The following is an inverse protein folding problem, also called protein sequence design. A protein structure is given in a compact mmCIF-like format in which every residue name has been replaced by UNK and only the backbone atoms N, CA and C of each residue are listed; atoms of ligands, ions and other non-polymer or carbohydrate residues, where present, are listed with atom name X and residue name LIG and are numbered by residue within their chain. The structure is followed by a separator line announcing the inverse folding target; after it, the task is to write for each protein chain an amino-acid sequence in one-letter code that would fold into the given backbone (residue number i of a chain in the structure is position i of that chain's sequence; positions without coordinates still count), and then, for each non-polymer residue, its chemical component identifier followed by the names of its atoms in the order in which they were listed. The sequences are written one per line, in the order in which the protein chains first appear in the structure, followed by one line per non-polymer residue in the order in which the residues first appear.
data_IF_186257894087
#
_entry.id   IF_186257894087
#
_cell.length_a   1.000
_cell.length_b   1.000
_cell.length_c   1.000
_cell.angle_alpha   90.00
_cell.angle_beta   90.00
_cell.angle_gamma   90.00
#
_symmetry.space_group_name_H-M   'P 1'
#
loop_
_entity.id
_entity.type
_entity.pdbx_description
1 polymer ?
#
# COMPACT_ATOMS: atom_id res chain seq x y z
N UNK A 1 13.01 -15.26 -7.06
CA UNK A 1 12.29 -14.55 -8.33
C UNK A 1 11.03 -14.78 -6.67
N UNK A 2 10.45 -13.50 -6.38
CA UNK A 2 9.35 -13.67 -5.66
C UNK A 2 8.00 -14.46 -6.36
N UNK A 3 7.64 -15.28 -5.38
CA UNK A 3 6.47 -15.91 -5.90
C UNK A 3 5.48 -16.08 -4.61
N UNK A 4 4.08 -15.81 -5.14
CA UNK A 4 3.02 -15.40 -3.91
C UNK A 4 2.33 -16.80 -4.36
N UNK A 5 2.00 -17.37 -3.13
CA UNK A 5 1.26 -18.90 -2.63
C UNK A 5 0.05 -18.32 -3.27
N UNK A 6 -0.91 -17.18 -2.67
CA UNK A 6 -1.65 -16.42 -2.58
C UNK A 6 -1.72 -15.10 -3.68
N UNK A 7 -2.12 -14.65 -4.92
CA UNK A 7 -1.43 -13.92 -5.33
C UNK A 7 -2.03 -12.38 -5.69
N UNK A 8 -2.19 -12.19 -4.00
CA UNK A 8 -3.16 -10.92 -3.25
C UNK A 8 -2.13 -10.03 -4.10
N UNK A 9 -2.42 -8.67 -4.85
CA UNK A 9 -1.63 -7.80 -5.03
C UNK A 9 -2.56 -6.62 -4.64
N UNK A 10 -2.04 -5.47 -3.43
CA UNK A 10 -2.27 -4.01 -3.57
C UNK A 10 -1.80 -3.56 -4.33
N UNK A 11 -2.39 -2.62 -5.21
CA UNK A 11 -1.85 -1.49 -5.96
C UNK A 11 -2.23 0.09 -4.81
N UNK A 12 -1.64 1.16 -5.03
CA UNK A 12 -1.73 2.28 -4.40
C UNK A 12 -0.63 3.03 -5.03
N UNK A 13 -0.82 4.58 -5.51
CA UNK A 13 -0.04 5.36 -5.57
C UNK A 13 0.09 6.76 -5.66
N UNK A 14 0.43 7.85 -6.17
CA UNK A 14 0.17 9.24 -5.90
C UNK A 14 -1.25 9.29 -6.67
N UNK A 15 -1.90 10.63 -6.23
CA UNK A 15 -3.26 11.29 -7.11
C UNK A 15 -3.15 12.07 -8.67
N UNK A 16 -2.08 12.29 -8.61
CA UNK A 16 -1.45 12.57 -10.14
C UNK A 16 -0.23 12.22 -10.65
N UNK A 17 -0.24 10.58 -10.50
CA UNK A 17 0.38 9.53 -11.48
C UNK A 17 -0.28 9.40 -12.30
N UNK A 18 0.37 9.41 -13.68
CA UNK A 18 -0.38 9.90 -15.12
C UNK A 18 -0.22 8.82 -15.64
N UNK A 19 0.93 7.42 -15.68
CA UNK A 19 1.14 6.48 -16.40
C UNK A 19 0.28 5.34 -16.49
N UNK A 20 -1.04 5.23 -16.62
CA UNK A 20 -1.93 3.81 -16.74
C UNK A 20 -1.39 3.25 -17.22
N UNK A 21 -0.63 3.28 -18.27
CA UNK A 21 0.13 2.05 -19.29
C UNK A 21 0.92 1.67 -18.49
N UNK A 22 1.77 1.83 -17.67
CA UNK A 22 2.60 1.13 -16.21
C UNK A 22 1.71 0.38 -15.60
N UNK A 23 1.03 1.09 -14.86
CA UNK A 23 0.10 0.51 -13.82
C UNK A 23 -0.59 -0.95 -15.09
N UNK A 24 -0.98 -0.92 -15.68
CA UNK A 24 -1.67 -2.18 -16.95
C UNK A 24 -0.61 -3.11 -17.15
N UNK A 25 0.48 -2.64 -17.44
CA UNK A 25 1.73 -3.75 -17.83
C UNK A 25 2.33 -4.34 -17.02
N UNK A 26 1.96 -3.73 -15.59
CA UNK A 26 2.71 -4.02 -14.48
C UNK A 26 1.17 -5.74 -14.16
N UNK A 27 0.17 -5.20 -13.90
CA UNK A 27 -0.98 -5.94 -14.09
C UNK A 27 -1.24 -7.16 -14.80
N UNK A 28 -0.58 -6.89 -16.38
CA UNK A 28 -0.73 -7.72 -17.31
C UNK A 28 0.36 -8.69 -17.14
N UNK A 29 1.31 -8.41 -16.56
CA UNK A 29 2.71 -9.54 -16.00
C UNK A 29 2.58 -10.06 -14.65
N UNK A 30 1.41 -9.37 -14.15
CA UNK A 30 0.91 -10.30 -12.57
C UNK A 30 -0.08 -11.39 -13.53
N UNK A 31 -1.02 -10.77 -14.10
CA UNK A 31 -1.97 -11.33 -14.94
C UNK A 31 -1.24 -13.00 -15.12
N UNK A 32 -0.26 -12.42 -16.44
CA UNK A 32 0.57 -13.53 -16.98
C UNK A 32 0.90 -14.31 -16.00
N UNK A 33 1.53 -14.32 -14.99
CA UNK A 33 2.20 -15.18 -14.01
C UNK A 33 1.57 -16.32 -13.22
N UNK A 34 -0.38 -15.48 -12.46
CA UNK A 34 -0.80 -15.74 -11.84
C UNK A 34 -2.07 -16.48 -12.40
N UNK A 35 -2.20 -15.96 -13.65
CA UNK A 35 -3.85 -16.22 -14.36
C UNK A 35 -5.11 -15.92 -13.41
N UNK A 36 -5.91 -16.66 -13.46
CA UNK A 36 -7.11 -16.97 -12.48
C UNK A 36 -7.25 -16.33 -10.84
N UNK A 37 -5.91 -17.08 -10.33
CA UNK A 37 -5.77 -16.42 -8.82
C UNK A 37 -5.52 -15.25 -8.77
N UNK A 38 -4.90 -14.17 -9.76
CA UNK A 38 -4.27 -12.99 -9.53
C UNK A 38 -5.72 -12.32 -8.54
N UNK A 39 -5.73 -11.67 -7.80
CA UNK A 39 -6.56 -10.64 -7.02
C UNK A 39 -5.90 -9.33 -6.72
N UNK A 40 -6.26 -8.26 -7.27
CA UNK A 40 -6.17 -7.45 -7.09
C UNK A 40 -6.75 -6.38 -5.58
N UNK A 41 -6.28 -5.90 -5.05
CA UNK A 41 -6.70 -4.74 -3.77
C UNK A 41 -6.69 -3.45 -4.50
N UNK A 42 -7.49 -2.01 -3.90
CA UNK A 42 -7.17 -1.01 -4.95
C UNK A 42 -8.67 0.41 -3.71
N UNK A 43 -8.16 1.30 -3.62
CA UNK A 43 -9.10 1.93 -2.95
C UNK A 43 -9.62 3.34 -3.82
N UNK A 44 -9.77 2.99 -4.93
CA UNK A 44 -10.55 4.01 -5.49
C UNK A 44 -10.36 5.30 -5.46
N UNK A 45 -9.10 5.56 -5.38
CA UNK A 45 -8.60 7.27 -5.67
C UNK A 45 -8.32 7.78 -7.08
N UNK A 46 -7.55 8.89 -7.39
CA UNK A 46 -7.33 9.14 -8.76
C UNK A 46 -6.11 8.76 -8.68
N UNK A 47 -5.67 8.69 -10.04
CA UNK A 47 -4.47 8.21 -10.52
C UNK A 47 -4.28 6.51 -10.78
N UNK A 48 -3.27 6.18 -9.49
CA UNK A 48 -2.91 4.80 -9.49
C UNK A 48 -4.01 3.78 -9.45
N UNK A 49 -4.74 4.29 -8.39
CA UNK A 49 -5.88 3.69 -7.44
C UNK A 49 -7.19 3.02 -9.00
N UNK A 50 -7.46 4.06 -9.53
CA UNK A 50 -8.56 4.56 -11.00
C UNK A 50 -7.52 3.91 -12.05
N UNK A 51 -6.25 3.52 -12.66
CA UNK A 51 -5.23 2.79 -13.42
C UNK A 51 -5.88 1.56 -13.25
N UNK A 52 -5.58 1.12 -11.96
CA UNK A 52 -5.47 -0.37 -11.52
C UNK A 52 -7.41 -0.90 -11.78
N UNK A 53 -8.24 0.35 -11.05
CA UNK A 53 -9.72 0.17 -11.36
C UNK A 53 -9.94 0.15 -12.23
N UNK A 54 -9.79 0.73 -13.99
CA UNK A 54 -10.06 0.77 -14.75
C UNK A 54 -9.90 -0.98 -15.63
N UNK A 55 -8.29 -1.29 -15.06
CA UNK A 55 -7.63 -2.63 -15.80
C UNK A 55 -8.63 -3.52 -15.46
N UNK A 56 -8.85 -3.65 -14.25
CA UNK A 56 -9.43 -5.11 -13.97
C UNK A 56 -11.47 -5.01 -14.08
N UNK A 57 -11.56 -3.62 -14.77
CA UNK A 57 -12.87 -3.49 -15.58
C UNK A 57 -12.78 -4.00 -16.82
N UNK A 58 -11.64 -3.82 -17.30
CA UNK A 58 -11.35 -4.07 -18.59
C UNK A 58 -11.16 -5.58 -18.90
N UNK A 59 -10.10 -5.87 -17.56
CA UNK A 59 -10.24 -7.47 -17.78
C UNK A 59 -11.46 -8.54 -17.05
N UNK A 60 -12.30 -7.96 -16.98
CA UNK A 60 -13.53 -8.46 -16.14
C UNK A 60 -13.00 -9.02 -15.05
N UNK A 61 -12.44 -8.76 -14.20
CA UNK A 61 -12.38 -9.21 -12.97
C UNK A 61 -13.91 -9.69 -11.99
N UNK A 62 -13.90 -10.39 -11.62
CA UNK A 62 -15.15 -10.83 -10.46
C UNK A 62 -14.67 -9.45 -9.17
N UNK A 63 -15.66 -9.68 -8.30
CA UNK A 63 -15.79 -9.20 -7.20
C UNK A 63 -14.83 -10.16 -6.16
N UNK A 64 -14.60 -11.32 -6.25
CA UNK A 64 -13.99 -11.99 -5.79
C UNK A 64 -12.16 -11.84 -5.79
N UNK A 65 -11.88 -11.08 -7.16
CA UNK A 65 -10.58 -10.62 -7.65
C UNK A 65 -10.41 -9.56 -7.70
N UNK A 66 -11.22 -8.45 -7.87
CA UNK A 66 -11.41 -7.29 -7.26
C UNK A 66 -11.74 -6.32 -6.10
N UNK A 67 -10.93 -6.26 -5.11
CA UNK A 67 -11.12 -5.80 -4.16
C UNK A 67 -10.93 -3.96 -3.86
N UNK A 68 -11.92 -3.73 -4.29
CA UNK A 68 -11.88 -2.07 -4.52
C UNK A 68 -12.71 -1.39 -2.59
N UNK A 69 -11.73 -0.47 -2.43
CA UNK A 69 -11.99 -0.17 -1.21
C UNK A 69 -12.18 1.20 -1.08
N UNK A 70 -13.13 2.06 -1.07
CA UNK A 70 -13.63 3.56 -1.50
C UNK A 70 -14.01 4.27 -0.32
N UNK A 71 -13.60 5.35 -0.49
CA UNK A 71 -14.14 6.10 0.71
C UNK A 71 -14.70 7.02 0.42
N UNK A 72 -16.00 7.07 0.87
CA UNK A 72 -17.08 8.36 0.77
C UNK A 72 -16.40 9.66 1.67
N UNK A 73 -15.63 10.48 1.24
CA UNK A 73 -15.13 11.33 1.56
C UNK A 73 -15.79 12.61 2.08
N UNK A 74 -17.00 12.98 1.53
CA UNK A 74 -18.63 13.96 1.72
C UNK A 74 -19.19 13.15 2.98
N UNK A 75 -19.62 11.97 2.73
CA UNK A 75 -19.85 11.56 4.28
C UNK A 75 -18.37 11.52 5.66
N UNK A 76 -17.64 11.11 5.26
CA UNK A 76 -16.21 11.34 6.43
C UNK A 76 -16.37 13.17 6.66
N UNK A 77 -16.49 14.10 5.68
CA UNK A 77 -16.41 15.05 6.33
C UNK A 77 -17.67 16.10 7.20
N UNK A 78 -19.24 15.17 7.21
CA UNK A 78 -20.51 15.27 7.38
C UNK A 78 -20.16 14.93 9.10
N UNK A 79 -19.34 13.83 9.03
CA UNK A 79 -19.99 12.95 10.34
C UNK A 79 -18.80 13.31 11.15
N UNK A 80 -17.58 13.71 10.69
CA UNK A 80 -16.32 13.85 11.78
C UNK A 80 -15.35 15.27 11.05
N UNK A 81 -16.20 16.07 11.01
CA UNK A 81 -15.68 17.38 10.24
C UNK A 81 -13.87 17.61 10.45
N UNK A 82 -13.45 17.51 11.60
CA UNK A 82 -12.40 17.70 12.49
C UNK A 82 -11.26 16.54 12.32
N UNK A 83 -11.47 14.84 11.82
CA UNK A 83 -10.60 14.11 11.93
C UNK A 83 -11.31 13.39 10.52
N UNK A 84 -11.73 13.86 9.30
CA UNK A 84 -12.26 13.04 8.33
C UNK A 84 -10.67 12.58 7.55
N UNK A 85 -9.91 13.46 7.50
CA UNK A 85 -8.37 13.29 6.91
C UNK A 85 -7.86 11.82 7.03
N UNK A 86 -8.37 10.97 8.92
CA UNK A 86 -8.35 10.09 9.07
C UNK A 86 -9.11 8.59 8.60
N UNK A 87 -9.54 8.30 7.72
CA UNK A 87 -10.61 7.89 6.21
C UNK A 87 -9.32 7.20 5.65
N UNK A 88 -8.67 7.85 5.26
CA UNK A 88 -7.49 7.83 4.32
C UNK A 88 -6.91 6.57 4.82
N UNK A 89 -5.77 6.59 5.80
CA UNK A 89 -5.10 6.19 6.52
C UNK A 89 -5.58 4.43 7.17
N UNK A 90 -7.44 4.41 7.45
CA UNK A 90 -8.17 3.70 7.74
C UNK A 90 -8.55 2.87 6.43
N UNK A 91 -8.30 3.53 5.89
CA UNK A 91 -9.06 2.51 4.53
C UNK A 91 -7.53 2.24 3.72
N UNK A 92 -6.16 2.46 4.27
CA UNK A 92 -5.45 1.73 3.91
C UNK A 92 -4.91 0.66 4.85
N UNK A 93 -5.37 1.06 6.16
CA UNK A 93 -5.09 -0.22 6.87
C UNK A 93 -6.28 -1.55 6.24
N UNK A 94 -7.31 -1.50 6.06
CA UNK A 94 -8.66 -2.14 5.79
C UNK A 94 -8.21 -3.08 4.43
N UNK A 95 -7.39 -2.14 3.44
CA UNK A 95 -6.87 -2.72 2.64
C UNK A 95 -6.19 -3.92 2.57
N UNK A 96 -4.62 -3.47 3.96
CA UNK A 96 -4.45 -4.58 4.43
C UNK A 96 -4.47 -5.54 5.09
N UNK A 97 -5.86 -5.26 5.57
CA UNK A 97 -6.43 -6.84 6.13
C UNK A 97 -7.13 -7.55 5.26
N UNK A 98 -7.09 -7.05 3.70
CA UNK A 98 -7.26 -8.13 2.62
C UNK A 98 -6.12 -8.97 2.52
N UNK A 99 -5.30 -9.27 3.64
CA UNK A 99 -3.84 -9.79 3.22
C UNK A 99 -3.26 -9.96 2.05
N UNK A 100 -2.53 -8.92 1.43
CA UNK A 100 -1.71 -8.61 0.06
C UNK A 100 -0.41 -9.19 0.45
N UNK A 101 0.13 -10.29 -0.47
CA UNK A 101 1.37 -10.85 -0.32
C UNK A 101 2.37 -9.40 -0.96
N UNK A 102 1.88 -8.71 -1.75
CA UNK A 102 2.73 -7.64 -2.71
C UNK A 102 1.76 -6.38 -2.23
N UNK A 103 2.82 -5.20 -2.27
CA UNK A 103 2.10 -3.94 -2.56
C UNK A 103 3.16 -3.23 -3.93
N UNK A 104 1.95 -2.93 -4.90
CA UNK A 104 3.20 -2.28 -5.87
C UNK A 104 2.18 -0.57 -5.58
N UNK A 105 3.36 0.20 -5.48
CA UNK A 105 3.55 1.68 -5.28
C UNK A 105 3.86 2.45 -6.26
N UNK A 106 2.79 3.16 -7.46
CA UNK A 106 2.84 3.98 -8.42
C UNK A 106 2.87 5.21 -7.76
N UNK A 107 4.27 5.60 -8.11
CA UNK A 107 4.55 7.37 -7.25
C UNK A 107 5.95 8.15 -7.56
N UNK A 108 5.60 9.07 -8.68
CA UNK A 108 6.67 9.92 -8.91
C UNK A 108 7.74 10.45 -8.20
N UNK A 109 7.11 11.14 -7.07
CA UNK A 109 8.26 11.82 -6.04
C UNK A 109 8.00 11.04 -4.99
N UNK A 110 8.06 10.11 -5.08
CA UNK A 110 8.42 9.24 -3.62
C UNK A 110 9.14 9.45 -2.50
N UNK A 111 9.29 10.50 -1.40
CA UNK A 111 9.61 10.99 -0.52
C UNK A 111 9.73 10.37 1.06
N UNK A 112 10.34 8.83 1.73
CA UNK A 112 9.85 8.47 2.87
C UNK A 112 9.91 8.57 4.10
N UNK A 113 11.12 9.79 3.62
CA UNK A 113 11.98 10.45 4.93
C UNK A 113 10.87 11.72 5.60
N UNK A 114 10.40 12.45 4.55
CA UNK A 114 9.27 13.59 4.66
C UNK A 114 8.32 13.85 4.52
N UNK A 115 7.89 12.49 3.25
CA UNK A 115 6.30 13.32 2.70
C UNK A 115 4.99 12.53 3.42
N UNK A 116 4.06 13.26 3.89
CA UNK A 116 2.44 12.67 4.28
C UNK A 116 1.50 12.57 3.14
N UNK A 117 2.01 11.96 2.68
CA UNK A 117 1.41 11.30 1.36
C UNK A 117 0.53 10.39 1.60
N UNK A 118 -0.73 9.54 1.11
CA UNK A 118 -1.68 8.38 1.55
C UNK A 118 -0.92 6.87 1.08
N UNK A 119 0.50 7.29 -0.12
CA UNK A 119 1.01 6.35 -0.37
C UNK A 119 2.24 5.80 0.45
N UNK A 120 2.74 6.99 1.17
CA UNK A 120 3.95 7.14 2.10
C UNK A 120 3.63 5.84 3.74
N UNK A 121 2.16 6.30 4.25
CA UNK A 121 1.52 5.76 4.69
C UNK A 121 1.06 4.41 4.50
N UNK A 122 0.60 4.14 3.52
CA UNK A 122 0.24 2.27 2.76
C UNK A 122 1.59 1.69 2.69
N UNK A 123 2.21 2.37 1.94
CA UNK A 123 3.74 1.83 2.16
C UNK A 123 4.71 1.35 3.18
N UNK A 124 4.28 2.42 4.24
CA UNK A 124 4.94 2.13 5.29
C UNK A 124 4.38 1.20 6.43
N UNK A 125 3.02 1.26 6.56
CA UNK A 125 1.97 -0.22 7.03
C UNK A 125 2.34 -1.00 6.47
N UNK A 126 2.40 -1.38 4.91
CA UNK A 126 3.13 -2.90 4.34
C UNK A 126 4.56 -3.54 4.54
N UNK A 127 5.23 -2.27 4.70
CA UNK A 127 6.42 -3.57 5.27
C UNK A 127 6.51 -3.62 6.75
N UNK A 128 5.37 -2.76 8.14
CA UNK A 128 5.96 -2.97 9.37
C UNK A 128 5.13 -4.40 9.30
N UNK A 129 3.88 -4.43 8.27
CA UNK A 129 3.10 -6.01 8.36
C UNK A 129 4.14 -6.95 7.85
N UNK A 130 5.05 -6.39 7.04
CA UNK A 130 5.95 -7.80 6.66
C UNK A 130 5.57 -8.56 4.96
N UNK A 131 4.64 -7.16 4.64
CA UNK A 131 4.46 -7.19 2.88
C UNK A 131 5.06 -6.25 2.69
N UNK A 132 5.90 -7.22 1.10
CA UNK A 132 7.00 -6.21 0.12
C UNK A 132 6.15 -5.52 -0.48
N UNK A 133 7.30 -4.44 -0.64
CA UNK A 133 6.65 -3.28 -1.73
C UNK A 133 7.23 -2.90 -2.40
N UNK A 134 7.15 -2.82 -3.90
CA UNK A 134 7.57 -2.22 -5.14
C UNK A 134 7.36 -1.01 -5.26
N UNK A 135 8.37 0.07 -5.35
CA UNK A 135 7.76 1.22 -5.87
C UNK A 135 8.16 1.34 -7.05
N UNK A 136 7.33 1.85 -7.87
CA UNK A 136 7.12 2.29 -9.71
C UNK A 136 7.34 3.47 -9.84
N UNK A 137 8.29 4.45 -10.33
CA UNK A 137 8.41 5.98 -10.01
C UNK A 137 7.83 6.09 -10.88
N UNK A 138 7.94 5.64 -12.13
CA UNK A 138 7.90 5.93 -13.97
C UNK A 138 7.06 5.24 -14.85
N UNK A 139 7.15 5.62 -16.24
CA UNK A 139 6.93 4.93 -17.06
C UNK A 139 8.11 3.83 -17.52
N UNK A 140 9.03 4.22 -17.08
CA UNK A 140 10.26 2.71 -17.52
C UNK A 140 9.97 1.43 -16.61
N UNK A 141 9.87 0.66 -16.85
CA UNK A 141 9.53 -0.42 -15.79
C UNK A 141 10.84 -1.36 -15.39
N UNK A 142 11.91 -1.28 -15.80
CA UNK A 142 13.53 -0.96 -15.56
C UNK A 142 13.71 -0.02 -14.51
N UNK A 143 13.07 0.91 -14.27
CA UNK A 143 13.50 1.85 -12.50
C UNK A 143 12.47 1.69 -12.17
N UNK A 144 13.12 0.55 -10.93
CA UNK A 144 11.96 0.22 -9.55
C UNK A 144 12.61 0.08 -8.38
N UNK A 145 12.59 0.05 -7.28
CA UNK A 145 12.90 -0.86 -6.24
C UNK A 145 11.84 -1.20 -5.24
N UNK A 146 12.29 -1.91 -4.19
CA UNK A 146 12.26 -2.63 -3.30
C UNK A 146 12.22 -1.29 -2.21
N UNK A 147 11.07 -0.81 -1.25
CA UNK A 147 10.66 -0.02 -0.16
C UNK A 147 11.56 -0.35 1.12
N UNK A 148 12.43 -0.14 1.74
CA UNK A 148 12.90 -0.53 3.30
C UNK A 148 12.46 0.39 4.55
N UNK A 149 12.08 -0.05 5.42
CA UNK A 149 11.71 0.09 6.81
C UNK A 149 12.50 0.89 6.89
N UNK A 150 13.62 1.54 7.07
CA UNK A 150 15.18 2.20 7.60
C UNK A 150 15.07 3.28 6.43
N UNK A 151 14.16 3.36 5.46
CA UNK A 151 13.78 4.69 4.64
C UNK A 151 13.22 5.51 5.14
N UNK A 152 12.40 5.61 6.39
CA UNK A 152 11.32 6.13 7.15
C UNK A 152 11.83 6.54 8.53
N UNK A 153 10.92 7.90 9.13
CA UNK A 153 11.67 8.22 10.44
C UNK A 153 10.90 7.25 11.51
N UNK A 154 11.54 7.20 12.13
CA UNK A 154 11.48 5.94 13.75
C UNK A 154 9.75 6.37 14.36
N UNK A 155 9.93 7.62 14.87
CA UNK A 155 8.70 8.13 14.88
C UNK A 155 7.08 7.90 14.22
N UNK A 156 7.66 8.14 13.07
CA UNK A 156 6.23 7.51 12.17
C UNK A 156 5.92 6.02 11.66
N UNK A 157 7.48 5.56 12.07
CA UNK A 157 6.87 3.57 11.96
C UNK A 157 6.49 3.35 13.45
N UNK A 158 6.72 4.05 14.56
CA UNK A 158 6.07 4.21 15.62
C UNK A 158 4.35 3.64 15.98
N UNK A 159 4.00 4.96 15.26
CA UNK A 159 3.05 5.98 14.50
C UNK A 159 2.07 4.62 14.29
N UNK A 160 2.65 4.22 13.10
CA UNK A 160 1.89 3.32 12.42
C UNK A 160 2.28 1.39 12.54
N UNK A 161 2.77 1.59 13.67
CA UNK A 161 2.29 0.15 14.13
C UNK A 161 1.63 0.39 15.66
N UNK A 162 1.72 1.22 15.93
CA UNK A 162 0.33 1.33 16.50
C UNK A 162 -0.97 1.54 16.23
N UNK A 163 -1.45 1.90 14.98
CA UNK A 163 -2.82 1.59 14.19
C UNK A 163 -2.97 0.24 13.49
N UNK A 164 -1.84 -0.47 13.01
CA UNK A 164 -1.39 -1.54 13.02
C UNK A 164 -2.14 -2.46 13.74
N UNK A 165 -1.15 -2.13 15.22
CA UNK A 165 -2.00 -3.47 16.37
C UNK A 165 -3.55 -3.04 16.68
N UNK A 166 -3.95 -1.69 16.55
CA UNK A 166 -5.33 -1.57 17.11
C UNK A 166 -6.46 -2.51 16.10
N UNK A 167 -5.52 -2.60 14.77
CA UNK A 167 -6.65 -3.29 13.99
C UNK A 167 -6.19 -4.56 13.48
N UNK A 168 -5.54 -5.43 14.99
CA UNK A 168 -5.05 -6.71 14.86
C UNK A 168 -4.27 -6.95 13.60
N UNK A 169 -3.01 -6.03 13.54
CA UNK A 169 -2.48 -6.41 12.23
C UNK A 169 -0.87 -6.36 12.96
N UNK A 170 0.11 -7.36 12.23
CA UNK A 170 1.48 -6.68 12.39
C UNK A 170 2.19 -7.42 13.72
N UNK A 171 1.82 -8.53 13.76
CA UNK A 171 2.64 -9.21 15.21
C UNK A 171 3.95 -9.74 15.08
N UNK A 172 4.40 -9.70 13.50
CA UNK A 172 5.70 -10.60 13.40
C UNK A 172 6.70 -9.44 13.55
N UNK A 173 6.92 -8.12 12.68
CA UNK A 173 7.92 -7.09 12.89
C UNK A 173 7.97 -6.03 13.44
N UNK A 174 6.65 -5.60 14.16
CA UNK A 174 6.43 -4.68 15.11
C UNK A 174 7.01 -5.23 16.18
N UNK A 175 7.15 -6.63 16.90
CA UNK A 175 7.99 -6.44 17.89
C UNK A 175 9.45 -6.25 17.69
N UNK A 176 10.31 -6.91 16.29
CA UNK A 176 11.65 -6.53 16.45
C UNK A 176 11.83 -4.82 15.76
N UNK A 177 10.83 -4.25 15.53
CA UNK A 177 11.03 -3.19 15.75
C UNK A 177 11.07 -2.06 16.86
N UNK A 178 10.55 -2.70 18.19
CA UNK A 178 10.41 -2.02 19.12
C UNK A 178 11.79 -3.12 20.35
N UNK A 179 12.31 -4.27 19.87
CA UNK A 179 13.78 -4.82 20.24
C UNK A 179 14.63 -3.68 19.71
N UNK A 180 14.76 -3.42 18.46
CA UNK A 180 16.53 -2.32 18.40
C UNK A 180 16.13 -1.38 19.11
N UNK A 181 14.49 -0.21 19.09
CA UNK A 181 14.10 0.56 20.06
C UNK A 181 14.76 0.89 21.46
N UNK A 182 14.30 -0.34 21.99
CA UNK A 182 14.69 -0.68 23.51
C UNK A 182 16.30 -0.75 23.66
N UNK A 183 17.27 -1.34 22.72
CA UNK A 183 18.53 -1.47 22.90
C UNK A 183 19.42 -0.08 22.59
N UNK A 184 18.37 0.53 21.48
CA UNK A 184 19.35 1.86 21.70
C UNK A 184 18.71 3.05 23.24
N UNK A 185 18.67 2.71 24.26
CA UNK A 185 17.82 3.33 25.14
C UNK A 185 18.65 3.17 26.74
N UNK A 186 19.64 1.82 26.63
CA UNK A 186 20.46 1.11 27.49
C UNK A 186 21.77 1.46 27.65
N UNK A 187 21.92 2.25 26.03
CA UNK A 187 23.72 2.41 25.61
C UNK A 187 23.98 3.93 25.89
N UNK A 188 23.36 4.31 26.94
CA UNK A 188 23.91 6.05 27.61
C UNK A 188 23.78 6.01 29.10
#
# INVERSE_FOLDING_TARGET
MLDLDDPRVLVCGGRTYRSTATVHEVLDRLLKRYGTRLVVIEGADKGADEAAHHWCELRGLGADRHLCQPVNWEREKQVRPRSWRAAGPERNTRMLSEEPQLVVAFHTWFRPGTGTGGTVDMTLKAVLAGVPVWLAPGQDLNVGRWIRLQEFPHSRAAEAAKALRRAGLGDRLVADFDADSAGKRTSR
#
